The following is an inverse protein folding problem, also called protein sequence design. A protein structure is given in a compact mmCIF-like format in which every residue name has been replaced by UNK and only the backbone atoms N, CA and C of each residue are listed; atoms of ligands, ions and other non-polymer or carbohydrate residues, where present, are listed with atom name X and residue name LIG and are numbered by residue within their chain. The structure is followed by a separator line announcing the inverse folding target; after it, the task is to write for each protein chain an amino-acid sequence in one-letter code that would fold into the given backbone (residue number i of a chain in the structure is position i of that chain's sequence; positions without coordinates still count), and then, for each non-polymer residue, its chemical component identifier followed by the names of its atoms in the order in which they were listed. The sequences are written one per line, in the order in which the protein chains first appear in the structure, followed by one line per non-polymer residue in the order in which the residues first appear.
data_IF_344598590341
#
_entry.id   IF_344598590341
#
_cell.length_a   1.000
_cell.length_b   1.000
_cell.length_c   1.000
_cell.angle_alpha   90.00
_cell.angle_beta   90.00
_cell.angle_gamma   90.00
#
_symmetry.space_group_name_H-M   'P 1'
#
loop_
_entity.id
_entity.type
_entity.pdbx_description
1 polymer ?
#
# COMPACT_ATOMS: atom_id res chain seq x y z
N UNK A 1 -9.89 10.12 24.73
CA UNK A 1 -9.39 8.82 24.56
C UNK A 1 -7.91 8.88 23.82
N UNK A 2 -6.98 8.58 24.31
CA UNK A 2 -5.61 8.45 23.71
C UNK A 2 -5.67 7.40 22.36
N UNK A 3 -5.33 7.79 21.42
CA UNK A 3 -5.23 6.99 20.31
C UNK A 3 -4.52 5.85 19.67
N UNK A 4 -4.21 4.92 20.72
CA UNK A 4 -2.71 3.95 20.85
C UNK A 4 -2.94 2.95 20.20
N UNK A 5 -1.70 2.04 19.96
CA UNK A 5 -1.70 1.00 18.94
C UNK A 5 -2.40 -0.53 20.01
N UNK A 6 -3.01 -1.20 19.10
CA UNK A 6 -3.56 -2.29 20.06
C UNK A 6 -3.29 -3.73 19.32
N UNK A 7 -3.29 -4.91 19.83
CA UNK A 7 -2.97 -6.31 19.85
C UNK A 7 -4.40 -6.37 18.54
N UNK A 8 -4.19 -6.59 17.48
CA UNK A 8 -5.53 -7.09 16.50
C UNK A 8 -5.29 -6.08 15.27
N UNK A 9 -5.07 -4.46 15.54
CA UNK A 9 -4.50 -3.45 14.44
C UNK A 9 -3.70 -3.88 13.12
N UNK A 10 -4.20 -3.42 12.40
CA UNK A 10 -3.27 -3.25 11.29
C UNK A 10 -2.55 -1.98 11.52
N UNK A 11 -1.10 -1.97 10.98
CA UNK A 11 0.02 -0.61 11.78
C UNK A 11 0.95 -0.88 10.29
N UNK A 12 1.31 0.54 10.13
CA UNK A 12 2.10 0.56 8.76
C UNK A 12 3.53 1.18 9.80
N UNK A 13 4.22 0.29 9.74
CA UNK A 13 6.06 0.69 10.20
C UNK A 13 6.83 0.86 9.15
N UNK A 14 7.28 2.23 9.24
CA UNK A 14 7.97 3.26 8.27
C UNK A 14 9.50 3.72 9.28
N UNK A 15 10.01 2.91 8.12
CA UNK A 15 11.67 3.22 8.07
C UNK A 15 12.04 4.17 7.39
N UNK A 16 12.31 5.25 7.25
CA UNK A 16 12.74 6.33 6.63
C UNK A 16 11.68 6.57 5.44
N UNK A 17 11.80 6.41 3.97
CA UNK A 17 11.05 6.45 3.09
C UNK A 17 10.30 4.47 2.94
N UNK A 18 10.76 3.52 3.49
CA UNK A 18 10.54 1.82 3.42
C UNK A 18 8.89 2.31 4.69
N UNK A 19 7.98 1.69 3.85
CA UNK A 19 6.74 1.43 4.74
C UNK A 19 6.46 0.13 4.23
N UNK A 20 6.04 -0.46 5.53
CA UNK A 20 5.77 -2.31 5.45
C UNK A 20 3.68 -1.78 6.27
N UNK A 21 2.91 -2.66 5.95
CA UNK A 21 1.55 -2.56 6.27
C UNK A 21 1.90 -4.25 7.02
N UNK A 22 1.56 -3.97 8.19
CA UNK A 22 1.65 -5.52 9.05
C UNK A 22 0.27 -5.48 9.79
N UNK A 23 -0.39 -6.97 10.22
CA UNK A 23 -1.16 -7.00 11.20
C UNK A 23 -0.74 -7.16 12.94
N UNK A 24 -0.88 -6.61 13.36
CA UNK A 24 -0.51 -6.73 14.75
C UNK A 24 -1.25 -7.71 15.76
N UNK A 25 -0.95 -9.15 15.13
CA UNK A 25 -1.56 -10.48 15.52
C UNK A 25 -1.76 -10.72 17.35
N UNK A 26 -0.62 -10.56 17.93
CA UNK A 26 -0.18 -11.18 19.25
C UNK A 26 1.25 -10.12 19.65
N UNK A 27 1.34 -10.09 20.73
CA UNK A 27 2.45 -9.53 21.53
C UNK A 27 3.76 -10.13 20.76
N UNK A 28 3.97 -10.85 20.55
CA UNK A 28 5.60 -11.25 19.54
C UNK A 28 4.94 -11.25 18.13
N UNK A 29 4.37 -10.80 17.39
CA UNK A 29 4.47 -9.64 16.08
C UNK A 29 6.00 -9.43 15.75
N UNK A 30 6.45 -10.24 14.51
CA UNK A 30 8.08 -9.52 14.33
C UNK A 30 7.37 -9.57 13.04
N UNK A 31 7.85 -8.08 12.47
CA UNK A 31 7.99 -7.12 11.34
C UNK A 31 9.44 -6.98 10.75
N UNK A 32 9.18 -7.81 9.45
CA UNK A 32 10.17 -8.17 8.38
C UNK A 32 10.71 -7.03 7.67
N UNK A 33 11.45 -6.04 8.36
CA UNK A 33 12.17 -4.67 7.17
C UNK A 33 13.33 -5.28 6.35
N UNK A 34 13.14 -5.22 5.07
CA UNK A 34 13.95 -5.86 4.41
C UNK A 34 14.77 -7.30 4.84
N UNK A 35 15.77 -6.93 5.39
CA UNK A 35 16.69 -8.27 6.08
C UNK A 35 16.63 -8.48 7.65
N UNK A 36 16.39 -7.55 8.34
CA UNK A 36 15.64 -6.58 9.97
C UNK A 36 14.44 -6.91 10.13
N UNK A 37 14.31 -8.09 11.03
CA UNK A 37 13.58 -8.55 12.28
C UNK A 37 13.15 -7.73 13.13
N UNK A 38 11.89 -6.95 13.48
CA UNK A 38 11.49 -6.33 14.70
C UNK A 38 10.18 -6.79 15.14
N UNK A 39 9.81 -7.24 16.74
CA UNK A 39 9.44 -7.30 17.35
C UNK A 39 8.69 -5.98 17.79
N UNK A 40 7.19 -6.30 17.91
CA UNK A 40 6.46 -5.24 17.92
C UNK A 40 6.10 -5.18 19.31
N UNK A 41 6.44 -6.01 20.42
CA UNK A 41 5.99 -5.87 21.46
C UNK A 41 5.84 -4.65 22.44
N UNK A 42 6.90 -3.69 22.52
CA UNK A 42 7.06 -2.94 23.11
C UNK A 42 6.53 -1.46 22.67
N UNK A 43 5.18 -1.71 21.07
CA UNK A 43 5.08 -0.96 20.35
C UNK A 43 2.97 -1.40 21.13
N UNK A 44 2.81 -1.89 21.98
CA UNK A 44 1.57 -1.74 22.13
C UNK A 44 1.38 -0.78 23.83
N UNK A 45 -0.24 -0.04 23.02
CA UNK A 45 -0.64 0.85 24.06
C UNK A 45 0.26 2.12 23.92
N UNK A 46 1.47 2.18 22.86
CA UNK A 46 2.05 3.88 22.61
C UNK A 46 1.11 4.23 21.48
N UNK A 47 1.55 5.76 21.81
CA UNK A 47 0.51 6.65 20.55
C UNK A 47 0.60 5.65 19.28
N UNK A 48 0.05 6.25 18.16
CA UNK A 48 0.48 6.33 16.67
C UNK A 48 1.35 7.47 16.65
N UNK A 49 2.04 7.47 15.66
CA UNK A 49 3.23 8.40 15.47
C UNK A 49 4.28 8.15 16.39
N UNK A 50 4.41 7.65 17.02
CA UNK A 50 5.44 7.15 18.32
C UNK A 50 6.62 6.63 17.29
N UNK A 51 7.46 7.46 17.57
CA UNK A 51 9.07 6.63 17.37
C UNK A 51 10.15 6.14 17.70
N UNK A 52 10.47 5.11 18.33
CA UNK A 52 10.86 3.89 18.40
C UNK A 52 12.71 4.35 17.86
N UNK A 53 13.63 3.79 18.65
CA UNK A 53 14.86 3.31 18.70
C UNK A 53 14.73 2.15 17.98
N UNK A 54 15.72 1.42 17.24
CA UNK A 54 15.84 -0.23 17.32
C UNK A 54 17.02 -0.61 18.04
N UNK A 55 16.71 -1.72 18.91
CA UNK A 55 17.58 -2.01 20.09
C UNK A 55 17.87 -3.43 19.80
N UNK A 56 19.42 -3.62 19.26
CA UNK A 56 19.36 -5.08 19.21
C UNK A 56 19.18 -6.30 20.26
N UNK A 57 18.41 -7.37 20.12
CA UNK A 57 18.61 -7.99 20.89
C UNK A 57 19.56 -9.12 21.21
N UNK A 58 19.80 -9.67 22.33
CA UNK A 58 21.23 -10.48 22.62
C UNK A 58 20.63 -11.53 22.30
N UNK A 59 20.96 -12.29 21.53
CA UNK A 59 21.09 -13.37 21.02
C UNK A 59 21.76 -13.93 19.69
N UNK A 60 21.56 -15.25 18.88
CA UNK A 60 22.02 -15.67 17.78
C UNK A 60 22.12 -15.23 16.99
N UNK A 61 20.76 -14.36 16.46
CA UNK A 61 20.17 -13.39 15.45
C UNK A 61 19.96 -12.17 15.54
N UNK A 62 21.71 -11.72 15.52
CA UNK A 62 22.18 -9.97 15.29
C UNK A 62 21.20 -8.88 14.46
N UNK A 63 20.16 -9.68 13.76
CA UNK A 63 19.27 -8.81 12.56
C UNK A 63 17.73 -8.66 13.60
N UNK A 64 17.94 -9.09 14.89
CA UNK A 64 16.37 -9.00 15.67
C UNK A 64 16.54 -7.82 16.41
N UNK A 65 15.80 -6.97 16.57
CA UNK A 65 15.49 -5.58 16.93
C UNK A 65 14.20 -6.09 18.09
N UNK A 66 14.11 -5.18 19.15
CA UNK A 66 13.33 -4.67 19.98
C UNK A 66 13.03 -3.21 19.91
N UNK A 67 12.14 -2.65 20.47
CA UNK A 67 12.10 -1.02 20.18
C UNK A 67 11.74 -0.57 21.71
N UNK A 68 12.28 0.84 21.49
CA UNK A 68 12.43 1.61 22.92
C UNK A 68 11.94 2.79 22.16
N UNK A 69 10.69 3.31 22.83
CA UNK A 69 9.88 4.56 22.72
C UNK A 69 10.89 6.26 22.74
N UNK A 70 11.51 6.79 22.19
CA UNK A 70 11.97 7.84 22.05
C UNK A 70 10.81 9.29 22.71
N UNK A 71 11.30 9.17 23.80
CA UNK A 71 11.06 10.22 24.74
C UNK A 71 11.07 11.95 24.12
N UNK A 72 12.52 12.12 23.51
CA UNK A 72 13.07 13.31 23.20
C UNK A 72 13.22 13.46 21.48
N UNK A 73 12.75 14.44 20.64
CA UNK A 73 13.54 14.31 19.65
C UNK A 73 14.66 15.08 19.74
N UNK A 74 15.16 15.34 20.32
CA UNK A 74 16.67 15.80 20.55
C UNK A 74 17.90 15.20 19.61
N UNK A 75 17.81 13.76 19.53
CA UNK A 75 18.48 13.26 18.64
C UNK A 75 18.84 13.17 17.42
N UNK A 76 17.89 14.15 16.26
CA UNK A 76 17.97 14.66 14.69
C UNK A 76 19.29 14.98 14.83
N UNK A 77 20.15 15.01 15.12
CA UNK A 77 21.48 15.64 15.03
C UNK A 77 21.69 16.14 14.05
N UNK A 78 21.97 17.04 13.61
CA UNK A 78 22.23 18.18 12.30
C UNK A 78 23.80 17.63 11.72
N UNK A 79 23.69 16.30 11.56
CA UNK A 79 25.50 15.62 11.14
C UNK A 79 26.17 17.04 10.31
N UNK A 80 25.52 17.31 9.17
CA UNK A 80 25.94 17.99 8.46
C UNK A 80 26.58 19.43 9.14
N UNK A 81 25.90 19.94 10.19
CA UNK A 81 27.07 21.20 10.95
C UNK A 81 27.80 20.66 11.67
N UNK A 82 27.50 19.62 12.20
CA UNK A 82 28.92 19.03 12.57
C UNK A 82 30.29 18.71 12.60
N UNK A 83 29.53 17.64 11.31
CA UNK A 83 31.03 17.06 10.60
C UNK A 83 31.10 17.62 9.48
N UNK A 84 30.94 18.42 8.67
CA UNK A 84 31.23 19.24 7.73
C UNK A 84 32.14 20.53 8.30
N UNK A 85 33.77 20.37 8.66
CA UNK A 85 34.35 21.71 9.19
C UNK A 85 35.11 21.95 7.70
N UNK A 86 35.00 21.11 6.64
CA UNK A 86 36.20 22.06 5.33
C UNK A 86 35.54 21.04 4.35
N UNK A 87 36.19 21.97 3.31
CA UNK A 87 35.23 20.97 2.13
C UNK A 87 36.75 21.73 0.55
N UNK A 88 36.56 20.40 -0.24
CA UNK A 88 37.49 20.87 -1.30
C UNK A 88 36.71 21.52 -2.07
N UNK A 89 37.17 22.37 -3.50
CA UNK A 89 36.66 22.84 -4.69
C UNK A 89 36.05 21.81 -5.76
N UNK A 90 36.95 20.93 -5.93
CA UNK A 90 37.01 19.83 -6.86
C UNK A 90 37.68 18.10 -6.81
N UNK A 91 37.51 17.38 -7.47
CA UNK A 91 37.46 16.26 -7.31
C UNK A 91 38.84 15.45 -8.27
N UNK A 92 39.84 16.38 -8.57
CA UNK A 92 40.83 16.42 -9.79
C UNK A 92 41.73 15.69 -9.03
N UNK A 93 41.96 15.93 -8.00
CA UNK A 93 43.32 15.27 -7.05
C UNK A 93 42.27 13.50 -6.18
N UNK A 94 41.14 13.26 -6.60
CA UNK A 94 40.73 12.16 -5.91
C UNK A 94 40.73 11.25 -6.52
N UNK A 95 41.74 9.73 -5.99
CA UNK A 95 41.45 8.45 -6.80
C UNK A 95 40.91 7.68 -6.13
N UNK A 96 39.82 7.05 -6.91
CA UNK A 96 39.49 5.77 -6.57
C UNK A 96 40.24 4.24 -5.92
N UNK A 97 40.97 4.71 -5.39
CA UNK A 97 41.81 3.11 -4.70
C UNK A 97 41.58 2.12 -3.56
N UNK A 98 40.15 2.43 -3.32
CA UNK A 98 39.57 1.75 -2.77
C UNK A 98 39.83 1.43 -1.04
N UNK A 99 40.90 2.54 -1.01
CA UNK A 99 41.79 2.23 0.63
C UNK A 99 41.11 3.63 1.67
N UNK A 100 40.03 4.54 0.71
CA UNK A 100 39.62 5.92 1.08
C UNK A 100 39.46 5.27 2.32
N UNK A 101 38.87 3.88 3.04
CA UNK A 101 38.34 4.35 4.42
C UNK A 101 38.87 3.13 4.82
N UNK A 102 39.31 3.69 5.98
CA UNK A 102 40.56 3.30 6.84
C UNK A 102 40.13 2.12 7.66
N UNK A 103 38.61 2.19 7.97
CA UNK A 103 38.04 0.77 8.50
C UNK A 103 37.37 -0.20 7.82
N UNK A 104 38.13 -1.51 8.08
CA UNK A 104 37.66 -2.83 8.12
C UNK A 104 35.97 -3.28 8.15
N UNK A 105 35.41 -4.04 7.30
CA UNK A 105 33.87 -4.57 7.34
C UNK A 105 33.99 -5.15 8.94
N UNK A 106 34.82 -5.74 9.22
CA UNK A 106 34.75 -6.32 10.69
C UNK A 106 34.85 -4.91 11.96
N UNK A 107 35.82 -4.28 11.60
CA UNK A 107 35.72 -3.14 12.90
C UNK A 107 34.58 -2.11 12.67
N UNK A 108 33.45 -1.90 10.94
CA UNK A 108 32.45 -1.11 11.56
C UNK A 108 31.48 -1.77 11.97
N UNK A 109 31.62 -3.42 11.85
CA UNK A 109 30.18 -4.49 12.68
C UNK A 109 30.43 -3.78 14.15
N UNK A 110 31.71 -4.12 14.56
CA UNK A 110 32.22 -3.56 16.20
C UNK A 110 31.52 -2.19 16.51
N UNK A 111 31.81 -1.49 15.67
CA UNK A 111 31.45 -0.03 15.67
C UNK A 111 30.05 -0.07 15.78
N UNK A 112 29.01 -1.02 15.44
CA UNK A 112 27.74 -0.81 15.31
C UNK A 112 27.29 -1.48 16.96
N UNK A 113 28.24 -2.39 17.41
CA UNK A 113 27.98 -2.67 18.55
C UNK A 113 28.40 -1.88 19.70
N UNK A 114 29.44 -0.82 19.79
CA UNK A 114 30.25 -0.53 20.58
C UNK A 114 29.54 0.87 20.72
N UNK A 115 29.30 1.73 19.70
CA UNK A 115 28.50 3.26 20.32
C UNK A 115 26.53 2.72 20.22
N UNK A 116 26.85 4.25 20.79
CA UNK A 116 25.50 4.38 21.62
C UNK A 116 24.40 4.93 20.22
N UNK A 117 24.33 5.65 19.79
CA UNK A 117 24.02 6.53 18.40
C UNK A 117 24.92 5.90 17.04
N UNK A 118 23.92 5.91 16.16
CA UNK A 118 23.72 6.41 14.73
C UNK A 118 25.00 7.23 14.72
N UNK A 119 24.58 8.08 14.92
CA UNK A 119 25.25 9.53 14.62
C UNK A 119 27.20 9.42 15.03
N UNK A 120 27.40 8.50 15.91
CA UNK A 120 28.90 7.92 16.46
C UNK A 120 29.34 7.65 15.71
N UNK A 121 28.73 6.32 15.00
CA UNK A 121 29.22 5.48 13.96
C UNK A 121 29.45 6.60 12.57
N UNK A 122 28.67 7.02 12.54
CA UNK A 122 28.98 8.13 11.20
C UNK A 122 30.02 8.92 11.20
N UNK A 123 30.07 9.81 12.50
CA UNK A 123 31.45 10.40 12.74
C UNK A 123 32.73 9.75 13.00
N UNK A 124 32.77 8.24 13.47
CA UNK A 124 34.34 7.50 12.99
C UNK A 124 34.19 7.10 11.65
N UNK A 125 33.61 6.49 11.12
CA UNK A 125 33.35 6.53 9.49
C UNK A 125 34.21 7.69 8.56
N UNK A 126 33.39 9.11 9.07
CA UNK A 126 33.86 10.54 8.27
C UNK A 126 35.61 10.45 8.93
N UNK A 127 35.70 10.50 9.63
CA UNK A 127 37.50 10.95 10.56
C UNK A 127 38.20 9.38 10.26
N UNK A 128 37.78 8.53 9.81
CA UNK A 128 38.45 7.43 9.21
C UNK A 128 38.36 7.27 7.75
N UNK A 129 38.02 8.84 7.13
CA UNK A 129 37.80 8.86 5.54
C UNK A 129 38.83 9.44 5.35
N UNK A 130 40.34 9.52 4.57
CA UNK A 130 41.25 9.80 3.73
C UNK A 130 40.52 11.25 2.65
N UNK A 131 39.52 11.15 2.13
CA UNK A 131 39.11 11.73 1.22
C UNK A 131 37.94 12.65 1.44
N UNK A 132 36.86 12.69 2.64
CA UNK A 132 35.86 13.50 2.88
C UNK A 132 36.49 15.20 3.23
N UNK A 133 37.51 14.84 4.14
CA UNK A 133 37.51 16.99 3.40
C UNK A 133 37.84 17.24 2.28
N UNK A 134 38.70 16.68 1.40
CA UNK A 134 38.80 17.01 -0.01
C UNK A 134 37.68 17.01 -1.11
N UNK A 135 36.20 16.46 -0.59
CA UNK A 135 35.38 16.62 -1.17
C UNK A 135 34.68 18.11 -1.09
N UNK A 136 33.44 17.75 -2.27
CA UNK A 136 32.84 19.13 -2.10
C UNK A 136 31.77 19.31 -1.26
N UNK A 137 31.37 20.37 -0.57
CA UNK A 137 30.34 20.58 0.53
C UNK A 137 29.27 19.57 -0.19
N UNK A 138 28.71 19.79 -1.28
CA UNK A 138 27.77 19.13 -1.96
C UNK A 138 27.73 17.35 -1.78
N UNK A 139 29.14 16.78 -2.30
CA UNK A 139 29.83 15.58 -2.55
C UNK A 139 29.55 14.89 -0.77
N UNK A 140 29.94 15.60 0.28
CA UNK A 140 30.12 15.45 2.12
C UNK A 140 28.72 15.19 1.91
N UNK A 141 27.80 16.37 1.82
CA UNK A 141 27.00 16.01 2.29
C UNK A 141 25.82 14.51 1.45
N UNK A 142 25.72 14.61 0.13
CA UNK A 142 25.69 13.27 -0.27
C UNK A 142 26.16 11.93 0.57
N UNK A 143 27.29 12.27 0.77
CA UNK A 143 27.84 11.08 1.34
C UNK A 143 27.15 10.97 2.90
N UNK A 144 27.20 12.01 3.47
CA UNK A 144 26.54 11.97 5.00
C UNK A 144 25.19 11.33 4.99
N UNK A 145 24.30 12.33 3.96
CA UNK A 145 22.87 11.52 3.93
C UNK A 145 22.63 10.05 3.26
N UNK A 146 24.22 9.05 2.71
CA UNK A 146 23.65 7.95 2.37
C UNK A 146 24.27 6.98 3.64
N UNK A 147 25.21 7.59 4.38
CA UNK A 147 25.47 6.96 5.25
C UNK A 147 24.22 7.04 6.34
N UNK A 148 23.85 8.24 6.60
CA UNK A 148 22.25 8.48 7.81
C UNK A 148 21.21 7.37 7.36
N UNK A 149 21.15 7.01 6.14
CA UNK A 149 20.20 6.53 5.67
C UNK A 149 20.90 4.50 5.83
N UNK A 150 22.09 4.27 5.91
CA UNK A 150 22.01 2.86 6.20
C UNK A 150 22.62 2.61 7.39
N UNK A 151 22.72 3.78 8.10
CA UNK A 151 22.99 3.14 9.98
C UNK A 151 21.60 4.02 10.66
N UNK A 152 20.69 4.75 9.72
CA UNK A 152 19.44 5.07 10.68
C UNK A 152 18.83 3.43 11.13
N UNK A 153 18.31 4.31 13.00
CA UNK A 153 17.80 3.14 13.62
C UNK A 153 16.28 3.38 14.20
N UNK A 154 15.65 4.32 13.59
CA UNK A 154 14.49 4.61 13.93
C UNK A 154 13.93 3.97 13.67
N UNK A 155 12.21 3.58 13.76
CA UNK A 155 11.07 3.16 12.89
C UNK A 155 9.89 3.99 13.50
N UNK A 156 9.72 4.48 12.72
CA UNK A 156 7.62 5.19 13.20
C UNK A 156 6.54 4.69 12.82
N UNK A 157 5.58 4.13 14.19
CA UNK A 157 4.82 3.32 13.74
C UNK A 157 3.37 4.06 13.61
N UNK A 158 2.83 4.05 12.08
CA UNK A 158 1.53 4.97 12.00
C UNK A 158 0.20 4.33 11.73
N UNK A 159 -0.52 4.63 11.69
CA UNK A 159 -2.07 4.31 12.02
C UNK A 159 -2.07 4.42 10.49
N UNK A 160 -2.38 3.15 9.76
CA UNK A 160 -2.98 2.67 8.26
C UNK A 160 -3.91 4.08 7.67
N UNK A 161 -3.84 4.78 6.76
CA UNK A 161 -4.40 5.72 5.72
C UNK A 161 -4.58 4.76 4.64
N UNK A 162 -5.74 5.44 3.79
CA UNK A 162 -5.56 5.12 2.18
C UNK A 162 -4.25 5.92 1.34
N UNK A 163 -3.76 6.96 1.80
CA UNK A 163 -2.54 7.40 1.13
C UNK A 163 -1.40 6.23 1.82
N UNK A 164 -0.91 5.82 2.74
CA UNK A 164 -0.40 5.10 3.08
C UNK A 164 -0.15 3.80 2.44
N UNK A 165 -1.53 3.17 2.44
CA UNK A 165 -1.75 1.55 1.79
C UNK A 165 -1.87 1.87 0.54
N UNK A 166 -2.24 2.34 0.11
CA UNK A 166 -2.04 2.92 -2.21
C UNK A 166 -0.52 2.76 -2.08
N UNK A 167 0.10 3.98 -1.34
CA UNK A 167 1.03 3.44 -1.82
C UNK A 167 2.79 2.20 -1.21
N UNK A 168 1.99 1.36 -0.27
CA UNK A 168 2.90 0.10 -0.01
C UNK A 168 2.22 -1.03 -1.13
N UNK A 169 0.55 -1.06 -1.29
CA UNK A 169 0.64 -1.76 -2.28
C UNK A 169 1.18 -1.56 -3.87
N UNK A 170 1.12 0.17 -3.99
CA UNK A 170 2.05 0.06 -5.34
C UNK A 170 3.30 -0.30 -5.42
N UNK A 171 4.25 0.09 -4.16
CA UNK A 171 5.48 -0.50 -4.08
C UNK A 171 5.43 -1.70 -4.18
N UNK A 172 4.82 -2.46 -3.51
CA UNK A 172 5.04 -3.88 -3.68
C UNK A 172 4.53 -4.61 -4.71
N UNK A 173 3.83 -4.56 -5.59
CA UNK A 173 3.25 -5.00 -6.94
C UNK A 173 2.01 -4.06 -7.33
N UNK A 174 2.89 -3.15 -8.17
CA UNK A 174 1.76 -2.16 -8.92
C UNK A 174 0.41 -2.85 -9.61
N UNK A 175 0.72 -4.17 -10.23
CA UNK A 175 -0.53 -5.26 -11.07
C UNK A 175 -0.94 -5.35 -10.10
N UNK A 176 -1.09 -6.26 -8.97
CA UNK A 176 -2.41 -5.86 -7.74
C UNK A 176 -2.71 -5.33 -7.57
N UNK A 177 -2.59 -3.95 -8.08
CA UNK A 177 -3.53 -2.53 -7.17
C UNK A 177 -3.93 -2.35 -8.97
N UNK A 178 -3.98 -3.08 -9.73
CA UNK A 178 -4.34 -2.56 -11.66
C UNK A 178 -3.49 -1.33 -12.18
N UNK A 179 -2.33 -1.04 -11.91
CA UNK A 179 -1.63 0.22 -12.11
C UNK A 179 -2.47 1.93 -11.59
N UNK A 180 -3.23 1.72 -10.59
CA UNK A 180 -4.02 2.53 -9.52
C UNK A 180 -2.87 3.15 -8.55
N UNK A 181 -2.29 4.45 -9.12
CA UNK A 181 -1.73 4.91 -8.32
C UNK A 181 -2.64 6.33 -7.24
N UNK A 182 -1.92 6.64 -6.16
CA UNK A 182 -2.58 7.27 -5.39
C UNK A 182 -3.22 8.75 -5.78
N UNK A 183 -2.36 9.54 -6.86
CA UNK A 183 -2.74 10.36 -7.59
C UNK A 183 -4.11 9.94 -7.76
N UNK A 184 -4.24 9.16 -9.11
CA UNK A 184 -5.32 8.41 -10.18
C UNK A 184 -6.47 8.14 -8.65
N UNK A 185 -6.09 7.72 -7.59
CA UNK A 185 -7.17 7.04 -6.78
C UNK A 185 -8.21 8.09 -5.81
N UNK A 186 -7.21 9.46 -5.75
CA UNK A 186 -7.69 10.74 -5.41
C UNK A 186 -8.46 11.02 -6.53
N UNK A 187 -8.36 11.26 -7.56
CA UNK A 187 -9.20 11.72 -8.67
C UNK A 187 -10.27 10.78 -8.70
N UNK A 188 -10.68 9.19 -8.99
CA UNK A 188 -11.48 8.56 -8.80
C UNK A 188 -12.63 8.75 -7.76
N UNK A 189 -12.04 9.10 -6.24
CA UNK A 189 -12.85 9.45 -5.47
C UNK A 189 -13.56 10.75 -5.86
N UNK A 190 -12.30 12.07 -5.89
CA UNK A 190 -13.31 13.52 -6.05
C UNK A 190 -14.32 13.03 -7.75
N UNK A 191 -14.03 12.54 -8.62
CA UNK A 191 -15.43 12.32 -9.70
C UNK A 191 -16.72 11.68 -9.41
N UNK A 192 -16.30 10.59 -8.36
CA UNK A 192 -17.21 9.87 -8.03
C UNK A 192 -18.68 10.35 -7.09
N UNK A 193 -18.18 11.82 -6.49
CA UNK A 193 -19.30 12.36 -5.54
C UNK A 193 -19.41 11.83 -4.37
N UNK A 194 -18.29 10.64 -4.14
CA UNK A 194 -18.58 9.99 -3.05
C UNK A 194 -18.64 10.79 -1.75
N UNK A 195 -19.93 10.52 -0.91
CA UNK A 195 -19.94 11.43 0.44
C UNK A 195 -21.03 10.58 1.43
N UNK A 196 -20.99 10.90 2.46
CA UNK A 196 -21.33 10.65 4.03
C UNK A 196 -23.16 10.07 3.58
N UNK A 197 -23.82 10.79 2.76
CA UNK A 197 -24.80 10.50 2.32
C UNK A 197 -25.21 9.94 0.73
N UNK A 198 -25.76 8.72 1.22
CA UNK A 198 -26.42 7.87 -0.18
C UNK A 198 -26.13 6.75 -0.53
N UNK A 199 -26.19 6.01 -1.24
CA UNK A 199 -26.28 4.65 -2.09
C UNK A 199 -25.00 4.50 -3.46
N UNK A 200 -24.27 4.19 -2.88
CA UNK A 200 -22.79 3.69 -4.39
C UNK A 200 -22.97 2.58 -4.90
N UNK A 201 -22.44 2.08 -5.48
CA UNK A 201 -22.29 0.93 -6.37
C UNK A 201 -20.76 1.17 -7.07
N UNK A 202 -19.94 0.06 -6.58
CA UNK A 202 -18.81 0.49 -6.75
C UNK A 202 -18.46 -1.05 -7.50
N UNK A 203 -18.26 -1.06 -8.89
CA UNK A 203 -17.62 -2.45 -9.14
C UNK A 203 -15.79 -2.42 -9.69
N UNK A 204 -15.23 -3.70 -9.12
CA UNK A 204 -14.08 -3.67 -8.86
C UNK A 204 -13.43 -5.06 -9.22
N UNK A 205 -12.02 -5.42 -9.90
CA UNK A 205 -11.82 -6.79 -10.44
C UNK A 205 -9.92 -6.81 -9.99
N UNK A 206 -10.12 -6.52 -8.73
CA UNK A 206 -8.41 -6.74 -8.68
C UNK A 206 -7.95 -5.48 -7.87
N UNK A 207 -8.00 -4.58 -7.07
CA UNK A 207 -7.44 -3.22 -6.08
C UNK A 207 -6.61 -4.09 -5.11
N UNK A 208 -6.94 -5.60 -4.82
CA UNK A 208 -7.08 -5.84 -3.37
C UNK A 208 -7.92 -4.95 -2.19
N UNK A 209 -9.30 -4.97 -2.62
CA UNK A 209 -9.80 -3.72 -1.98
C UNK A 209 -9.41 -1.95 -2.15
N UNK A 210 -8.69 -1.87 -2.67
CA UNK A 210 -8.23 -1.07 -2.44
C UNK A 210 -9.22 0.74 -2.38
N UNK A 211 -9.60 0.50 -3.51
CA UNK A 211 -11.30 1.54 -4.01
C UNK A 211 -12.37 1.41 -3.29
N UNK A 212 -12.67 0.01 -2.16
CA UNK A 212 -13.86 -0.51 -1.95
C UNK A 212 -13.41 0.52 -0.34
N UNK A 213 -12.10 0.41 0.10
CA UNK A 213 -11.48 0.87 1.42
C UNK A 213 -11.11 2.45 1.23
N UNK A 214 -11.12 3.02 -0.34
CA UNK A 214 -10.97 4.22 0.07
C UNK A 214 -12.27 5.22 -0.22
N UNK A 215 -13.30 4.56 -0.50
CA UNK A 215 -15.14 4.97 -0.93
C UNK A 215 -15.17 4.72 0.36
N UNK A 216 -15.17 3.57 1.27
CA UNK A 216 -15.68 3.49 2.57
C UNK A 216 -14.71 4.61 3.62
N UNK A 217 -13.45 4.95 3.45
CA UNK A 217 -12.85 5.90 4.16
C UNK A 217 -13.45 7.13 3.59
N UNK A 218 -14.12 7.69 2.45
CA UNK A 218 -14.20 8.79 2.35
C UNK A 218 -15.94 8.99 2.49
N UNK A 219 -16.67 7.87 2.86
CA UNK A 219 -18.04 8.21 3.80
C UNK A 219 -18.18 8.37 4.95
N UNK A 220 -16.78 8.09 5.38
CA UNK A 220 -16.48 8.68 6.75
C UNK A 220 -17.04 7.74 8.17
N UNK A 221 -17.08 7.70 9.36
CA UNK A 221 -17.78 7.36 10.37
C UNK A 221 -18.81 8.19 10.48
N UNK A 222 -19.90 7.36 11.49
CA UNK A 222 -20.98 8.27 11.97
C UNK A 222 -21.69 8.56 10.93
N UNK A 223 -21.99 7.83 9.74
CA UNK A 223 -23.04 8.30 8.34
C UNK A 223 -23.54 6.93 8.37
N UNK A 224 -24.89 7.30 7.35
CA UNK A 224 -26.13 5.97 6.91
C UNK A 224 -25.66 5.76 5.42
N UNK A 225 -24.24 6.48 4.17
CA UNK A 225 -24.39 5.79 3.35
C UNK A 225 -23.87 4.90 3.21
N UNK A 226 -24.07 3.80 2.31
CA UNK A 226 -24.08 2.52 1.97
C UNK A 226 -22.98 2.08 0.65
N UNK A 227 -22.37 1.47 0.50
CA UNK A 227 -21.47 0.95 -0.70
C UNK A 227 -22.06 -0.44 -0.95
N UNK A 228 -22.55 -0.43 -2.53
CA UNK A 228 -22.50 -1.96 -2.84
C UNK A 228 -21.21 -2.32 -3.20
N UNK A 229 -20.46 -2.92 -3.44
CA UNK A 229 -19.02 -3.51 -3.80
C UNK A 229 -19.72 -5.12 -4.83
N UNK A 230 -19.51 -4.50 -5.99
CA UNK A 230 -20.18 -5.53 -6.56
C UNK A 230 -18.16 -6.06 -6.93
N UNK A 231 -18.11 -7.63 -7.15
CA UNK A 231 -16.79 -7.90 -7.45
C UNK A 231 -17.20 -9.52 -8.17
N UNK A 232 -16.58 -9.76 -9.08
CA UNK A 232 -16.36 -11.34 -10.08
C UNK A 232 -15.75 -12.03 -9.09
N UNK A 233 -16.04 -13.35 -9.05
CA UNK A 233 -15.53 -14.63 -8.51
C UNK A 233 -16.55 -14.77 -6.93
N UNK A 234 -15.83 -16.05 -6.71
CA UNK A 234 -16.45 -16.40 -5.26
C UNK A 234 -16.45 -15.59 -4.15
N UNK A 235 -14.90 -14.64 -3.83
CA UNK A 235 -15.04 -14.27 -2.84
C UNK A 235 -14.38 -13.09 -3.38
N UNK A 236 -14.78 -11.83 -2.24
CA UNK A 236 -14.46 -10.25 -2.48
C UNK A 236 -12.90 -9.77 -2.17
N UNK A 237 -11.94 -9.45 -2.61
CA UNK A 237 -11.33 -9.03 -2.06
C UNK A 237 -11.41 -8.05 -0.95
N UNK A 238 -10.66 -7.70 0.10
CA UNK A 238 -11.30 -7.06 1.18
C UNK A 238 -9.79 -6.43 2.35
N UNK A 239 -8.75 -7.26 1.44
CA UNK A 239 -7.43 -6.69 1.86
C UNK A 239 -7.42 -5.64 2.48
N UNK A 240 -7.30 -4.28 1.59
CA UNK A 240 -7.39 -3.05 2.63
C UNK A 240 -8.29 -2.75 3.01
N UNK A 241 -9.71 -2.68 3.04
CA UNK A 241 -10.74 -2.66 3.76
C UNK A 241 -9.95 -3.04 5.57
N UNK A 242 -10.10 -4.41 5.24
CA UNK A 242 -9.79 -5.17 6.87
C UNK A 242 -8.49 -4.31 7.47
N UNK A 243 -7.04 -4.10 6.39
CA UNK A 243 -5.77 -2.90 7.23
C UNK A 243 -6.37 -1.58 7.35
N UNK A 244 -7.52 -1.09 6.72
CA UNK A 244 -7.52 0.51 7.56
C UNK A 244 -8.20 0.83 8.90
N UNK A 245 -8.34 -0.82 9.86
CA UNK A 245 -8.83 -0.62 10.97
C UNK A 245 -10.16 0.14 11.01
N UNK A 246 -11.33 -0.18 10.21
CA UNK A 246 -12.18 0.12 10.23
C UNK A 246 -13.42 0.10 11.31
N UNK A 247 -13.81 0.76 12.20
CA UNK A 247 -15.11 0.11 13.09
C UNK A 247 -15.64 -0.65 12.28
N UNK A 248 -16.71 -1.20 13.34
CA UNK A 248 -17.56 -2.50 12.56
C UNK A 248 -18.68 -1.80 12.29
N UNK A 249 -19.42 -0.84 12.65
CA UNK A 249 -20.18 0.22 12.04
C UNK A 249 -20.00 0.55 10.67
N UNK A 250 -18.68 0.95 10.42
CA UNK A 250 -18.52 1.30 8.57
C UNK A 250 -18.31 0.03 7.76
N UNK A 251 -17.76 -1.29 8.48
CA UNK A 251 -17.35 -2.19 7.63
C UNK A 251 -19.17 -2.90 7.59
N UNK A 252 -19.97 -3.05 8.17
CA UNK A 252 -21.46 -3.38 7.62
C UNK A 252 -22.01 -3.12 6.64
N UNK A 253 -21.46 -1.07 6.46
CA UNK A 253 -22.04 -0.57 4.68
C UNK A 253 -21.34 -0.90 3.99
N UNK A 254 -20.30 -1.49 4.39
CA UNK A 254 -19.39 -2.32 2.83
C UNK A 254 -19.95 -3.57 2.54
N UNK A 255 -21.49 -3.64 1.57
CA UNK A 255 -21.95 -4.70 1.04
C UNK A 255 -21.43 -5.40 0.05
N UNK A 256 -20.53 -6.32 -0.10
CA UNK A 256 -20.44 -7.47 -1.34
C UNK A 256 -21.55 -7.62 -1.94
N UNK A 257 -21.28 -8.02 -2.91
CA UNK A 257 -21.91 -9.22 -3.88
C UNK A 257 -21.59 -9.43 -5.69
N UNK A 258 -21.54 -10.41 -5.56
CA UNK A 258 -20.87 -11.50 -6.88
C UNK A 258 -21.49 -10.56 -8.08
N UNK A 259 -21.18 -10.31 -9.09
CA UNK A 259 -21.56 -9.99 -10.27
C UNK A 259 -22.21 -10.98 -10.70
N UNK A 260 -21.76 -12.01 -10.98
CA UNK A 260 -22.60 -13.21 -11.59
C UNK A 260 -24.41 -13.22 -10.91
N UNK A 261 -23.86 -13.12 -9.81
CA UNK A 261 -25.17 -13.59 -8.92
C UNK A 261 -26.55 -12.30 -9.20
N UNK A 262 -25.71 -10.86 -9.45
CA UNK A 262 -26.91 -9.98 -9.67
C UNK A 262 -27.55 -10.33 -11.48
N UNK A 263 -26.63 -10.57 -12.01
CA UNK A 263 -26.73 -10.66 -13.60
C UNK A 263 -27.52 -12.03 -13.47
N UNK A 264 -27.66 -12.91 -13.10
CA UNK A 264 -28.28 -14.14 -12.78
C UNK A 264 -29.55 -14.18 -12.90
N UNK A 265 -29.54 -12.94 -11.01
CA UNK A 265 -30.72 -12.88 -10.94
C UNK A 265 -32.01 -11.62 -12.10
N UNK A 266 -30.87 -10.89 -12.42
CA UNK A 266 -31.68 -9.61 -13.34
C UNK A 266 -32.33 -10.68 -14.90
N UNK A 267 -31.43 -11.50 -15.14
CA UNK A 267 -32.22 -12.36 -16.54
C UNK A 267 -33.09 -13.09 -16.23
N UNK A 268 -33.09 -14.18 -14.72
CA UNK A 268 -34.53 -14.78 -14.31
C UNK A 268 -35.72 -13.88 -14.40
N UNK A 269 -35.69 -12.61 -13.56
CA UNK A 269 -36.92 -11.91 -13.66
C UNK A 269 -37.29 -11.16 -15.01
N UNK A 270 -36.32 -11.06 -15.97
CA UNK A 270 -37.00 -10.71 -17.41
C UNK A 270 -37.74 -11.60 -17.91
N UNK A 271 -37.13 -12.89 -17.54
CA UNK A 271 -37.45 -14.14 -18.33
C UNK A 271 -39.23 -14.56 -17.55
N UNK A 272 -39.06 -13.61 -16.12
CA UNK A 272 -40.64 -14.51 -15.51
C UNK A 272 -41.64 -12.83 -16.54
N UNK A 273 -41.30 -11.60 -16.03
CA UNK A 273 -41.94 -10.84 -17.17
C UNK A 273 -42.74 -11.11 -18.62
N UNK A 274 -41.49 -11.62 -19.28
CA UNK A 274 -42.31 -12.10 -20.45
C UNK A 274 -43.17 -13.52 -20.57
N UNK A 275 -43.59 -14.25 -19.74
CA UNK A 275 -44.13 -15.10 -19.84
C UNK A 275 -45.83 -15.22 -18.55
N UNK A 276 -46.41 -13.98 -18.60
CA UNK A 276 -47.40 -13.83 -18.22
C UNK A 276 -48.27 -14.12 -19.75
N UNK A 277 -48.62 -15.16 -19.89
CA UNK A 277 -50.00 -15.43 -20.74
C UNK A 277 -51.50 -14.68 -20.12
N UNK A 278 -51.55 -13.41 -21.42
CA UNK A 278 -53.07 -13.10 -21.27
C UNK A 278 -53.98 -14.19 -21.13
N UNK A 279 -54.92 -14.50 -19.88
CA UNK A 279 -55.90 -15.44 -20.60
C UNK A 279 -57.32 -14.59 -21.17
N UNK A 280 -57.26 -14.87 -22.58
CA UNK A 280 -58.69 -14.72 -23.11
C UNK A 280 -59.01 -15.91 -23.76
N UNK A 281 -60.00 -16.62 -23.41
CA UNK A 281 -61.37 -17.52 -24.04
C UNK A 281 -61.25 -17.18 -25.43
N UNK A 282 -61.24 -17.52 -26.42
CA UNK A 282 -62.49 -17.87 -27.25
C UNK A 282 -61.98 -18.86 -28.81
N UNK A 283 -62.84 -19.72 -29.05
CA UNK A 283 -62.51 -21.02 -30.02
C UNK A 283 -61.95 -20.67 -31.58
N UNK A 284 -61.70 -21.34 -32.38
CA UNK A 284 -61.51 -21.85 -33.61
C UNK A 284 -62.67 -21.29 -34.29
N UNK A 285 -62.90 -21.16 -35.67
CA UNK A 285 -62.65 -22.10 -36.43
C UNK A 285 -61.76 -21.93 -37.91
N UNK A 286 -61.16 -23.33 -38.10
CA UNK A 286 -60.25 -23.51 -39.37
C UNK A 286 -61.00 -23.15 -40.89
N UNK A 287 -60.53 -22.66 -41.82
CA UNK A 287 -60.18 -22.75 -43.20
C UNK A 287 -58.81 -23.13 -43.70
N UNK A 288 -58.66 -23.37 -45.10
CA UNK A 288 -58.08 -24.32 -45.62
C UNK A 288 -56.91 -23.60 -46.46
N UNK A 289 -56.05 -25.08 -46.77
CA UNK A 289 -54.58 -23.80 -47.66
C UNK A 289 -55.17 -23.52 -48.97
N UNK A 290 -53.34 -23.00 -49.22
CA UNK A 290 -52.73 -22.73 -50.81
C UNK A 290 -51.70 -22.62 -50.51
N UNK A 291 -51.26 -23.59 -50.77
CA UNK A 291 -49.24 -23.54 -51.26
C UNK A 291 -49.10 -22.76 -52.60
N UNK A 292 -47.94 -21.91 -52.15
CA UNK A 292 -47.36 -21.17 -54.12
C UNK A 292 -46.25 -21.03 -53.34
N UNK A 293 -45.25 -21.58 -54.14
CA UNK A 293 -43.90 -21.51 -54.01
C UNK A 293 -43.97 -20.87 -54.83
N UNK A 294 -42.29 -19.64 -55.03
CA UNK A 294 -41.59 -19.06 -55.78
C UNK A 294 -40.46 -18.92 -55.28
N UNK A 295 -39.41 -19.20 -55.90
CA UNK A 295 -38.14 -19.49 -56.07
C UNK A 295 -36.78 -18.62 -56.72
N UNK A 296 -36.40 -17.52 -55.58
CA UNK A 296 -34.96 -17.01 -56.82
C UNK A 296 -34.09 -16.71 -55.85
N UNK A 297 -33.28 -17.74 -56.04
CA UNK A 297 -31.79 -17.61 -55.34
C UNK A 297 -31.10 -16.31 -55.99
N UNK A 298 -30.51 -15.10 -55.56
CA UNK A 298 -29.17 -14.55 -55.64
C UNK A 298 -28.46 -14.54 -54.90
N UNK A 299 -27.27 -15.97 -55.36
CA UNK A 299 -25.81 -15.56 -54.60
C UNK A 299 -25.01 -14.54 -54.70
N UNK A 300 -23.99 -13.57 -53.85
CA UNK A 300 -22.75 -12.80 -54.31
C UNK A 300 -22.99 -11.81 -53.24
N UNK A 301 -21.60 -11.61 -52.73
CA UNK A 301 -20.30 -11.86 -52.68
C UNK A 301 -19.69 -11.50 -51.48
N UNK A 302 -18.29 -12.00 -51.10
CA UNK A 302 -17.43 -11.96 -50.08
C UNK A 302 -17.24 -10.50 -50.05
N UNK A 303 -17.09 -9.66 -48.74
CA UNK A 303 -15.45 -9.42 -48.33
C UNK A 303 -14.92 -9.15 -47.58
N UNK A 304 -13.89 -9.65 -46.99
CA UNK A 304 -13.05 -9.89 -45.69
C UNK A 304 -12.16 -8.26 -45.62
N UNK A 305 -11.83 -8.44 -44.55
CA UNK A 305 -10.78 -7.38 -44.49
C UNK A 305 -11.08 -5.71 -43.66
N UNK A 306 -10.46 -5.36 -42.65
CA UNK A 306 -9.32 -5.49 -41.70
C UNK A 306 -9.20 -4.65 -40.77
N UNK A 307 -7.85 -5.03 -39.77
CA UNK A 307 -7.60 -4.34 -38.68
C UNK A 307 -6.80 -2.70 -39.49
N UNK A 308 -7.35 -1.97 -38.42
CA UNK A 308 -6.27 -0.79 -38.78
C UNK A 308 -5.80 0.12 -36.84
N UNK A 309 -5.13 -0.46 -36.43
CA UNK A 309 -3.91 0.21 -35.63
C UNK A 309 -4.81 1.21 -34.63
#
# INVERSE_FOLDING_TARGET
MSDKIKVGDYVVVKRQKYTKLQKFTNVDTVVHLGKDQIELRHAENQPYHTTFQLIPKEGRNKRLFTLDPVQTVSEIRNLKELLIKESGMDNRNIVDDRSTQGLSAEEILKLREECESSSEVIGKLVENSKSFAAKTEYSQEKYLKRKEKKYFEYVEIRRPSIRLIADVYWRLDADKVMGVRFDTLSQIISYSGVCGIGRFLLYESGTNGLLPAAFINSIGAHTEAKLVHMHPGNVAQKQAIQAMNFKPEQLERCISVNLYSVLRHFYQEGKKKDVEPCATTDAEPTVEEEVLNDDNAVQQENRCSRCIV
#
